data_IF_709839102363
#
_entry.id   IF_709839102363
#
_cell.length_a   1.000
_cell.length_b   1.000
_cell.length_c   1.000
_cell.angle_alpha   90.00
_cell.angle_beta   90.00
_cell.angle_gamma   90.00
#
_symmetry.space_group_name_H-M   'P 1'
#
loop_
_entity.id
_entity.type
_entity.pdbx_description
1 polymer ?
#
# COMPACT_ATOMS: atom_id res chain seq x y z
N UNK A 1 -38.37 2.70 -30.89
CA UNK A 1 -37.24 3.65 -29.73
C UNK A 1 -36.73 2.09 -29.16
N UNK A 2 -35.41 1.70 -29.57
CA UNK A 2 -35.21 0.24 -29.18
C UNK A 2 -34.39 0.61 -27.78
N UNK A 3 -34.02 -0.81 -27.20
CA UNK A 3 -33.48 -0.88 -25.77
C UNK A 3 -31.84 -0.02 -25.82
N UNK A 4 -31.65 0.48 -24.78
CA UNK A 4 -30.12 0.37 -23.83
C UNK A 4 -30.14 -0.36 -22.74
N UNK A 5 -29.77 -1.84 -22.61
CA UNK A 5 -29.31 -2.84 -21.40
C UNK A 5 -27.89 -1.96 -21.78
N UNK A 6 -27.29 -1.84 -20.44
CA UNK A 6 -25.82 -1.91 -20.34
C UNK A 6 -26.03 -3.38 -19.79
N UNK A 7 -24.89 -4.08 -20.61
CA UNK A 7 -24.30 -5.21 -20.26
C UNK A 7 -23.11 -5.39 -19.25
N UNK A 8 -23.30 -5.83 -18.68
CA UNK A 8 -22.10 -6.31 -17.39
C UNK A 8 -20.62 -5.77 -18.04
N UNK A 9 -19.92 -5.29 -17.15
CA UNK A 9 -18.31 -5.37 -16.81
C UNK A 9 -18.12 -6.12 -15.96
N UNK A 10 -17.55 -7.19 -16.76
CA UNK A 10 -16.61 -8.13 -15.84
C UNK A 10 -15.70 -7.99 -14.34
N UNK A 11 -16.51 -8.39 -13.16
CA UNK A 11 -16.57 -8.24 -12.06
C UNK A 11 -14.75 -8.05 -11.72
N UNK A 12 -13.75 -7.83 -12.32
CA UNK A 12 -12.57 -7.33 -10.89
C UNK A 12 -13.13 -6.35 -9.89
N UNK A 13 -13.92 -7.44 -8.61
CA UNK A 13 -14.51 -6.77 -7.68
C UNK A 13 -12.87 -5.97 -6.72
N UNK A 14 -12.57 -4.96 -7.55
CA UNK A 14 -11.99 -4.01 -6.79
C UNK A 14 -12.77 -3.12 -5.66
N UNK A 15 -12.70 -2.72 -4.74
CA UNK A 15 -13.44 -2.31 -3.53
C UNK A 15 -13.19 -0.97 -4.21
N UNK A 16 -14.53 -0.32 -4.00
CA UNK A 16 -14.44 1.81 -4.17
C UNK A 16 -13.61 2.23 -3.19
N UNK A 17 -12.95 3.37 -3.68
CA UNK A 17 -11.97 3.76 -3.16
C UNK A 17 -12.06 4.48 -1.62
N UNK A 18 -13.63 4.99 -2.12
CA UNK A 18 -14.35 5.52 -0.49
C UNK A 18 -14.62 4.52 0.38
N UNK A 19 -14.76 3.83 0.25
CA UNK A 19 -14.90 1.99 0.94
C UNK A 19 -13.11 1.85 1.47
N UNK A 20 -12.38 1.90 0.85
CA UNK A 20 -10.78 1.68 0.80
C UNK A 20 -10.65 2.88 2.12
N UNK A 21 -10.52 3.74 1.48
CA UNK A 21 -10.30 5.28 2.36
C UNK A 21 -11.15 4.76 3.84
N UNK A 22 -12.60 4.62 3.84
CA UNK A 22 -13.33 3.87 5.14
C UNK A 22 -12.23 3.27 6.15
N UNK A 23 -12.20 2.24 5.21
CA UNK A 23 -11.83 1.12 6.35
C UNK A 23 -9.96 1.36 6.78
N UNK A 24 -9.23 1.98 6.02
CA UNK A 24 -7.96 2.55 6.17
C UNK A 24 -7.75 3.18 7.18
N UNK A 25 -8.96 4.50 7.45
CA UNK A 25 -9.04 5.47 8.45
C UNK A 25 -8.31 5.52 10.09
N UNK A 26 -8.83 3.99 9.91
CA UNK A 26 -8.33 3.55 11.29
C UNK A 26 -6.85 2.73 11.48
N UNK A 27 -6.50 3.38 12.22
CA UNK A 27 -5.10 2.76 12.90
C UNK A 27 -5.25 1.02 12.80
N UNK A 28 -5.83 0.72 13.71
CA UNK A 28 -5.91 -0.58 14.11
C UNK A 28 -6.35 -1.74 12.69
N UNK A 29 -7.77 -0.98 12.43
CA UNK A 29 -7.35 -1.86 10.76
C UNK A 29 -6.31 -1.70 10.10
N UNK A 30 -5.59 -0.87 9.80
CA UNK A 30 -4.04 -0.64 9.44
C UNK A 30 -3.22 -1.79 9.68
N UNK A 31 -3.46 -2.14 10.90
CA UNK A 31 -2.33 -3.03 11.49
C UNK A 31 -3.15 -4.09 11.61
N UNK A 32 -4.22 -4.42 11.75
CA UNK A 32 -4.43 -6.10 11.59
C UNK A 32 -4.47 -6.36 9.81
N UNK A 33 -4.97 -5.59 8.89
CA UNK A 33 -4.50 -5.90 7.55
C UNK A 33 -2.97 -5.85 7.43
N UNK A 34 -2.11 -5.47 7.91
CA UNK A 34 -0.69 -5.89 8.07
C UNK A 34 -0.30 -7.00 8.75
N UNK A 35 -0.89 -6.94 9.84
CA UNK A 35 -0.53 -8.59 10.37
C UNK A 35 -0.86 -10.00 9.41
N UNK A 36 -2.34 -9.59 9.09
CA UNK A 36 -2.77 -10.86 8.15
C UNK A 36 -2.18 -10.98 6.91
N UNK A 37 -1.67 -10.07 6.01
CA UNK A 37 -0.87 -9.77 5.13
C UNK A 37 0.52 -10.20 4.97
N UNK A 38 1.12 -9.97 6.27
CA UNK A 38 2.52 -10.74 6.96
C UNK A 38 1.94 -12.52 7.26
N UNK A 39 1.19 -12.93 7.88
CA UNK A 39 0.70 -14.40 8.01
C UNK A 39 0.59 -14.86 6.48
N UNK A 40 -0.09 -14.76 5.52
CA UNK A 40 -0.58 -14.69 4.56
C UNK A 40 -1.65 -16.55 4.83
N UNK A 41 -1.96 -16.75 6.29
CA UNK A 41 -2.39 -17.40 6.77
C UNK A 41 -3.60 -17.26 8.06
N UNK A 42 -4.35 -17.86 7.92
CA UNK A 42 -5.75 -17.69 9.21
C UNK A 42 -5.15 -17.69 10.31
N UNK A 43 -5.77 -16.37 11.35
CA UNK A 43 -5.04 -16.09 12.31
C UNK A 43 -5.98 -16.21 13.62
N UNK A 44 -5.36 -16.81 14.46
CA UNK A 44 -6.55 -16.57 15.89
C UNK A 44 -6.25 -14.94 16.45
N UNK A 45 -7.64 -14.50 16.80
CA UNK A 45 -7.90 -13.14 17.18
C UNK A 45 -7.00 -13.07 18.16
N UNK A 46 -6.64 -13.63 19.18
CA UNK A 46 -5.96 -13.68 20.29
C UNK A 46 -4.66 -13.31 20.18
N UNK A 47 -3.77 -13.40 19.24
CA UNK A 47 -2.12 -13.75 18.46
C UNK A 47 -2.52 -12.10 17.73
N UNK A 48 -3.59 -11.96 16.72
CA UNK A 48 -3.94 -10.51 16.64
C UNK A 48 -3.75 -9.57 17.19
N UNK A 49 -4.57 -9.58 18.18
CA UNK A 49 -4.94 -8.70 19.35
C UNK A 49 -3.44 -8.84 20.14
N UNK A 50 -2.62 -9.64 20.18
CA UNK A 50 -0.93 -9.24 20.78
C UNK A 50 -0.46 -8.76 20.24
N UNK A 51 -0.10 -8.86 18.47
CA UNK A 51 0.67 -8.00 17.83
C UNK A 51 0.25 -6.51 17.91
N UNK A 52 -0.99 -6.20 17.97
CA UNK A 52 -1.49 -5.44 17.89
C UNK A 52 -1.01 -4.07 18.80
N UNK A 53 -1.19 -4.85 19.79
CA UNK A 53 -0.93 -4.40 20.82
C UNK A 53 0.66 -3.76 21.56
N UNK A 54 1.30 -5.16 20.84
CA UNK A 54 2.70 -4.78 20.99
C UNK A 54 3.14 -3.81 19.63
N UNK A 55 2.83 -3.81 18.90
CA UNK A 55 2.35 -2.41 18.04
C UNK A 55 2.18 -0.90 18.43
N UNK A 56 1.24 -0.77 19.16
CA UNK A 56 0.51 0.21 19.76
C UNK A 56 1.56 0.81 20.87
N UNK A 57 2.35 -0.40 21.74
CA UNK A 57 3.33 0.25 22.99
C UNK A 57 4.19 0.49 21.95
N UNK A 58 4.68 -0.21 21.70
CA UNK A 58 6.34 -0.35 20.67
C UNK A 58 7.21 -1.20 21.76
N UNK A 59 6.96 -2.23 22.35
CA UNK A 59 7.27 -3.17 22.89
C UNK A 59 6.74 -4.52 21.96
N UNK A 60 8.22 -5.68 22.44
CA UNK A 60 7.87 -6.90 22.20
C UNK A 60 6.72 -7.80 22.22
N UNK A 61 5.82 -8.36 21.15
CA UNK A 61 4.84 -8.96 21.34
C UNK A 61 4.80 -9.97 22.54
N UNK A 62 6.02 -10.93 23.16
CA UNK A 62 6.45 -11.70 24.01
C UNK A 62 5.83 -11.22 25.45
N UNK A 63 6.27 -9.93 25.46
CA UNK A 63 5.76 -8.92 26.65
C UNK A 63 4.25 -8.83 27.33
N UNK A 64 3.74 -9.22 25.96
CA UNK A 64 2.30 -9.05 26.20
C UNK A 64 1.47 -9.78 26.88
N UNK A 65 0.65 -9.77 28.10
CA UNK A 65 0.04 -9.97 28.99
C UNK A 65 -1.32 -10.44 28.29
N UNK A 66 -2.44 -10.84 29.36
CA UNK A 66 -3.92 -11.10 28.40
C UNK A 66 -4.45 -10.02 28.79
N UNK A 67 -4.12 -9.23 30.17
CA UNK A 67 -4.77 -7.94 30.72
C UNK A 67 -4.46 -6.93 29.18
N UNK A 68 -3.33 -6.74 29.02
CA UNK A 68 -2.51 -5.84 27.96
C UNK A 68 -3.56 -5.45 26.57
N UNK A 69 -3.49 -6.95 26.58
CA UNK A 69 -4.04 -7.13 24.46
C UNK A 69 -5.80 -6.51 25.02
N UNK A 70 -6.72 -7.15 26.02
CA UNK A 70 -7.73 -7.39 26.37
C UNK A 70 -8.78 -6.51 25.67
N UNK A 71 -8.67 -5.54 25.91
CA UNK A 71 -8.82 -4.27 24.95
C UNK A 71 -8.89 -4.32 23.48
N UNK A 72 -7.85 -4.26 23.21
CA UNK A 72 -8.04 -4.56 21.90
C UNK A 72 -8.40 -5.82 20.92
N UNK A 73 -8.22 -7.01 21.73
CA UNK A 73 -9.49 -7.97 21.53
C UNK A 73 -10.88 -7.60 21.11
N UNK A 74 -11.23 -6.86 22.29
CA UNK A 74 -12.60 -6.47 22.53
C UNK A 74 -13.30 -5.77 21.72
N UNK A 75 -12.40 -4.73 21.06
CA UNK A 75 -12.27 -3.40 19.74
C UNK A 75 -12.26 -4.30 18.53
N UNK A 76 -11.20 -4.91 18.31
CA UNK A 76 -11.39 -6.27 17.11
C UNK A 76 -12.43 -6.76 16.90
N UNK A 77 -12.94 -7.69 17.73
CA UNK A 77 -13.74 -8.62 17.72
C UNK A 77 -15.45 -7.99 17.04
N UNK A 78 -15.73 -7.14 17.79
CA UNK A 78 -16.61 -5.98 18.10
C UNK A 78 -16.71 -4.68 16.94
N UNK A 79 -15.84 -4.20 15.98
CA UNK A 79 -15.96 -3.18 15.38
C UNK A 79 -14.62 -3.36 14.36
N UNK A 80 -13.99 -3.80 14.35
CA UNK A 80 -12.60 -3.84 13.21
C UNK A 80 -12.95 -5.23 12.03
N UNK A 81 -13.12 -6.29 13.00
CA UNK A 81 -13.17 -7.38 12.19
C UNK A 81 -14.56 -7.96 10.99
N UNK A 82 -15.69 -7.07 12.29
CA UNK A 82 -16.55 -7.18 11.46
C UNK A 82 -16.87 -6.50 10.16
N UNK A 83 -16.34 -5.57 10.32
CA UNK A 83 -16.28 -4.18 9.35
C UNK A 83 -15.22 -4.52 7.98
N UNK A 84 -14.20 -5.25 8.16
CA UNK A 84 -13.71 -5.76 7.52
C UNK A 84 -14.15 -6.93 6.99
N UNK A 85 -15.30 -7.66 7.59
CA UNK A 85 -15.78 -9.24 6.82
C UNK A 85 -16.92 -8.84 6.24
N UNK A 86 -17.75 -7.46 6.59
CA UNK A 86 -18.47 -6.74 4.98
C UNK A 86 -17.98 -6.60 4.38
N UNK A 87 -16.77 -5.78 4.10
CA UNK A 87 -16.45 -5.88 2.84
C UNK A 87 -15.18 -6.60 2.24
N UNK A 88 -15.56 -8.07 2.82
CA UNK A 88 -14.98 -9.20 1.64
C UNK A 88 -13.21 -9.08 2.15
N UNK A 89 -12.92 -8.54 3.09
CA UNK A 89 -11.50 -8.55 3.17
C UNK A 89 -10.91 -9.16 4.03
N UNK A 90 -11.82 -9.90 4.91
CA UNK A 90 -11.16 -11.29 5.54
C UNK A 90 -12.78 -11.63 5.97
N UNK A 91 -12.69 -12.85 5.92
CA UNK A 91 -13.57 -13.95 6.55
C UNK A 91 -13.26 -14.42 8.17
N UNK A 92 -14.09 -13.50 8.98
CA UNK A 92 -14.31 -13.62 10.31
C UNK A 92 -15.02 -14.96 11.26
N UNK A 93 -14.72 -15.57 11.61
CA UNK A 93 -15.28 -16.64 12.12
C UNK A 93 -15.42 -16.14 14.08
N UNK A 94 -17.06 -15.71 14.29
CA UNK A 94 -17.10 -15.51 15.93
C UNK A 94 -17.09 -16.42 16.56
N UNK A 95 -17.39 -17.84 16.36
CA UNK A 95 -17.40 -19.10 17.09
C UNK A 95 -15.67 -19.45 17.48
N UNK A 96 -15.14 -19.69 16.78
CA UNK A 96 -14.09 -20.15 16.78
C UNK A 96 -12.81 -18.90 17.21
N UNK A 97 -13.03 -17.76 16.64
CA UNK A 97 -12.13 -16.67 17.43
C UNK A 97 -11.12 -16.84 15.99
N UNK A 98 -11.29 -16.99 14.86
CA UNK A 98 -10.14 -17.01 13.84
C UNK A 98 -10.64 -16.17 12.50
N UNK A 99 -9.42 -14.99 12.27
CA UNK A 99 -9.58 -14.47 10.94
C UNK A 99 -9.04 -14.95 9.89
N UNK A 100 -9.16 -15.63 8.68
CA UNK A 100 -8.61 -15.62 7.53
C UNK A 100 -8.61 -14.42 6.15
N UNK A 101 -7.55 -14.12 5.53
CA UNK A 101 -7.49 -13.24 4.48
C UNK A 101 -8.25 -13.55 3.52
N UNK A 102 -8.89 -12.61 2.83
CA UNK A 102 -9.46 -12.86 0.91
C UNK A 102 -8.36 -12.32 0.06
N UNK A 103 -9.02 -13.02 -0.74
CA UNK A 103 -8.60 -12.21 -2.13
C UNK A 103 -8.74 -11.08 -2.34
N UNK A 104 -9.91 -10.04 -2.01
CA UNK A 104 -9.88 -8.88 -1.65
C UNK A 104 -9.24 -7.96 -1.24
N UNK A 105 -7.90 -9.03 -0.03
CA UNK A 105 -6.98 -8.35 0.94
C UNK A 105 -5.82 -7.61 0.03
N UNK A 106 -5.64 -7.74 -1.05
CA UNK A 106 -4.41 -8.22 -1.87
C UNK A 106 -4.47 -6.82 -2.89
N UNK A 107 -5.83 -6.26 -3.29
CA UNK A 107 -6.28 -4.91 -3.36
C UNK A 107 -6.19 -4.21 -3.06
N UNK A 108 -6.17 -3.88 -1.33
CA UNK A 108 -5.36 -3.20 -0.65
C UNK A 108 -4.39 -2.72 -0.80
N UNK A 109 -3.15 -3.51 -1.48
CA UNK A 109 -2.19 -3.24 -1.47
C UNK A 109 -1.64 -2.03 -2.16
N UNK A 110 -2.56 -1.79 -3.29
CA UNK A 110 -2.43 -1.21 -4.32
C UNK A 110 -3.10 0.51 -3.75
N UNK A 111 -3.39 0.38 -3.09
CA UNK A 111 -4.37 1.92 -2.56
C UNK A 111 -3.65 2.40 -1.50
N UNK A 112 -2.60 1.68 -0.54
CA UNK A 112 -1.99 2.00 0.82
C UNK A 112 -0.81 2.42 -0.03
N UNK A 113 -0.32 1.51 -1.30
CA UNK A 113 0.81 2.53 -2.25
C UNK A 113 0.57 3.76 -2.03
N UNK A 114 -0.65 4.39 -2.41
CA UNK A 114 -0.83 5.71 -2.87
C UNK A 114 -1.27 6.56 -1.77
N UNK A 115 -1.45 6.05 -0.14
CA UNK A 115 -2.37 6.37 0.77
C UNK A 115 -0.50 7.02 1.53
N UNK A 116 0.43 6.37 1.48
CA UNK A 116 1.54 7.30 1.62
C UNK A 116 2.10 8.10 1.53
N UNK A 117 0.91 9.22 2.15
CA UNK A 117 0.98 10.74 1.55
C UNK A 117 2.72 11.89 2.21
N UNK A 118 3.58 10.98 1.96
CA UNK A 118 4.74 11.53 2.36
C UNK A 118 5.55 11.43 1.14
N UNK A 119 5.58 10.05 -0.01
CA UNK A 119 6.69 9.72 -0.91
C UNK A 119 5.38 10.42 -2.42
N UNK A 120 6.50 10.92 -3.17
CA UNK A 120 6.18 11.27 -4.54
C UNK A 120 5.41 10.54 -5.15
N UNK A 121 4.55 10.64 -5.74
CA UNK A 121 3.37 9.42 -6.03
C UNK A 121 4.45 9.04 -7.95
N UNK A 122 4.86 7.60 -7.69
CA UNK A 122 5.64 7.32 -9.15
C UNK A 122 5.59 7.76 -10.27
N UNK A 123 4.11 7.67 -10.86
CA UNK A 123 3.74 8.60 -11.71
C UNK A 123 3.98 9.90 -12.25
N UNK A 124 4.14 10.62 -11.11
CA UNK A 124 4.32 12.00 -10.64
C UNK A 124 5.36 12.22 -10.90
N UNK A 125 6.48 11.53 -10.38
CA UNK A 125 7.97 11.25 -10.40
C UNK A 125 8.57 10.69 -12.03
N UNK A 126 7.89 10.06 -12.66
CA UNK A 126 8.19 9.57 -13.65
C UNK A 126 7.50 10.83 -15.08
N UNK A 127 6.10 10.75 -14.55
CA UNK A 127 6.15 12.34 -15.55
C UNK A 127 6.60 14.04 -15.37
N UNK A 128 7.22 13.81 -13.94
CA UNK A 128 8.14 15.58 -13.56
C UNK A 128 9.30 14.65 -14.53
N UNK A 129 10.43 13.81 -14.48
CA UNK A 129 11.24 13.35 -15.29
C UNK A 129 11.34 13.15 -16.71
N UNK A 130 9.69 12.74 -17.25
CA UNK A 130 9.26 13.20 -18.22
C UNK A 130 9.41 14.08 -19.46
N UNK A 131 9.08 14.60 -18.42
CA UNK A 131 8.50 16.62 -19.10
C UNK A 131 9.62 17.16 -18.67
N UNK A 132 10.88 17.00 -17.86
CA UNK A 132 12.49 17.67 -17.68
C UNK A 132 12.91 17.13 -18.62
N UNK A 133 12.80 15.92 -18.77
CA UNK A 133 13.47 15.10 -19.86
C UNK A 133 13.26 15.67 -21.49
N UNK A 134 11.90 16.04 -21.72
CA UNK A 134 11.74 16.44 -22.64
C UNK A 134 11.77 18.11 -23.20
N UNK A 135 11.68 18.80 -21.82
CA UNK A 135 11.88 19.66 -21.73
C UNK A 135 13.80 20.55 -22.22
N UNK A 136 14.85 19.38 -22.18
CA UNK A 136 16.11 20.05 -22.49
C UNK A 136 16.02 19.23 -23.93
N UNK A 137 15.61 17.95 -23.96
CA UNK A 137 15.59 17.79 -25.67
C UNK A 137 15.46 19.07 -26.27
N UNK A 138 13.83 19.32 -26.32
CA UNK A 138 13.92 20.94 -27.00
C UNK A 138 14.59 21.88 -26.93
N UNK A 139 15.19 21.94 -25.92
CA UNK A 139 16.66 23.19 -25.72
C UNK A 139 17.71 23.00 -26.08
N UNK A 140 18.11 21.62 -26.33
CA UNK A 140 18.99 21.33 -27.16
C UNK A 140 18.57 21.19 -28.56
N UNK A 141 17.47 20.92 -28.97
CA UNK A 141 17.01 20.71 -30.54
C UNK A 141 17.11 22.12 -31.25
N UNK A 142 16.47 23.41 -30.67
CA UNK A 142 16.11 24.46 -30.42
C UNK A 142 17.55 25.25 -30.35
N UNK A 143 18.32 24.95 -30.19
CA UNK A 143 19.72 25.67 -29.94
C UNK A 143 19.61 26.80 -29.36
N UNK A 144 19.04 26.39 -27.66
CA UNK A 144 19.16 27.40 -26.69
C UNK A 144 20.66 27.97 -26.15
N UNK A 145 21.14 28.67 -26.31
CA UNK A 145 22.28 29.44 -25.97
C UNK A 145 22.62 29.02 -24.29
N UNK A 146 23.68 28.03 -24.14
CA UNK A 146 24.10 27.05 -22.50
C UNK A 146 23.97 25.56 -23.30
N UNK A 147 23.14 25.27 -23.87
CA UNK A 147 23.43 23.33 -24.38
C UNK A 147 23.72 23.58 -25.49
N UNK A 148 24.40 24.43 -26.40
CA UNK A 148 24.84 24.11 -27.67
C UNK A 148 26.33 23.26 -27.51
N UNK A 149 26.88 23.34 -26.53
CA UNK A 149 28.27 21.99 -26.54
C UNK A 149 27.54 20.64 -26.34
N UNK A 150 26.57 20.49 -26.17
CA UNK A 150 25.62 19.26 -25.87
C UNK A 150 25.09 18.19 -27.17
N UNK A 151 25.76 17.33 -27.46
CA UNK A 151 25.17 16.73 -28.44
C UNK A 151 23.38 16.24 -28.36
N UNK A 152 23.06 16.34 -29.27
CA UNK A 152 21.58 15.69 -29.32
C UNK A 152 21.54 14.32 -28.77
N UNK A 153 22.74 13.16 -29.19
CA UNK A 153 22.77 11.73 -29.09
C UNK A 153 23.00 11.54 -28.01
N UNK A 154 24.23 12.36 -26.87
CA UNK A 154 24.39 12.60 -25.62
C UNK A 154 23.92 12.92 -24.91
N UNK A 155 22.58 13.80 -25.18
CA UNK A 155 21.50 14.11 -23.77
C UNK A 155 20.35 12.81 -24.32
N UNK A 156 20.36 12.17 -25.23
CA UNK A 156 19.24 11.37 -25.35
C UNK A 156 20.00 9.76 -24.53
N UNK A 157 21.03 9.62 -24.52
CA UNK A 157 21.39 8.76 -24.28
C UNK A 157 21.75 8.66 -22.70
N UNK A 158 21.21 9.65 -21.98
CA UNK A 158 21.76 10.74 -20.72
C UNK A 158 20.26 10.35 -20.02
N UNK A 159 19.19 11.15 -21.03
CA UNK A 159 17.84 10.36 -20.51
C UNK A 159 17.47 8.92 -20.57
N UNK A 160 17.71 8.18 -21.67
CA UNK A 160 16.98 6.74 -21.32
C UNK A 160 18.28 6.43 -20.15
N UNK A 161 19.80 6.72 -19.75
CA UNK A 161 20.40 5.90 -18.68
C UNK A 161 19.76 6.00 -17.75
N UNK A 162 18.70 7.68 -17.11
CA UNK A 162 18.09 8.04 -16.09
C UNK A 162 16.91 7.68 -16.29
N UNK A 163 16.08 7.19 -17.01
CA UNK A 163 14.74 6.51 -16.54
C UNK A 163 15.39 4.92 -16.33
N UNK A 164 16.27 4.43 -17.01
CA UNK A 164 16.49 3.13 -16.94
C UNK A 164 17.22 2.78 -15.59
N UNK A 165 18.17 3.40 -15.10
CA UNK A 165 18.40 3.61 -13.28
C UNK A 165 17.05 3.60 -12.66
N UNK A 166 16.17 4.61 -12.52
CA UNK A 166 15.13 4.65 -11.87
C UNK A 166 14.37 3.83 -12.08
N UNK A 167 14.11 3.51 -12.96
CA UNK A 167 13.07 2.04 -13.09
C UNK A 167 13.69 0.64 -12.50
N UNK A 168 15.10 0.50 -12.72
CA UNK A 168 16.12 -0.72 -11.49
C UNK A 168 15.97 -0.35 -10.08
N UNK A 169 16.13 1.21 -9.88
CA UNK A 169 15.94 1.43 -8.54
C UNK A 169 14.57 1.28 -8.03
N UNK A 170 13.48 1.67 -8.82
CA UNK A 170 12.17 1.25 -8.65
C UNK A 170 11.34 -0.44 -8.46
N UNK A 171 12.35 -1.19 -9.37
CA UNK A 171 11.44 -1.92 -9.37
C UNK A 171 12.30 -2.60 -8.13
N UNK A 172 13.44 -2.51 -7.66
CA UNK A 172 14.44 -3.32 -6.57
C UNK A 172 13.70 -2.78 -5.53
N UNK A 173 13.28 -1.47 -5.31
CA UNK A 173 12.83 -0.56 -4.25
C UNK A 173 11.18 -0.78 -3.65
N UNK A 174 10.96 -1.23 -4.83
CA UNK A 174 8.76 -1.30 -4.65
C UNK A 174 8.58 -2.73 -4.00
N UNK A 175 9.29 -3.65 -3.84
CA UNK A 175 8.98 -4.83 -3.23
C UNK A 175 9.00 -4.51 -1.45
N UNK A 176 9.66 -3.18 -0.94
CA UNK A 176 9.82 -2.84 0.43
C UNK A 176 8.79 -2.28 0.56
N UNK A 177 7.67 -1.49 0.07
CA UNK A 177 6.17 -1.36 0.21
C UNK A 177 5.23 -1.54 0.05
N UNK A 178 5.32 -2.96 -0.03
CA UNK A 178 3.94 -4.49 0.02
C UNK A 178 4.07 -4.21 1.37
N UNK A 179 3.00 -3.96 2.35
CA UNK A 179 2.30 -4.12 3.31
C UNK A 179 2.32 -5.69 3.52
N UNK A 180 3.15 -6.53 4.29
CA UNK A 180 2.92 -7.73 4.92
C UNK A 180 4.30 -8.15 4.41
N UNK A 181 5.36 -7.94 4.03
CA UNK A 181 6.86 -8.25 3.82
C UNK A 181 7.40 -7.71 4.67
N UNK A 182 7.41 -6.91 5.84
CA UNK A 182 7.98 -6.58 6.58
C UNK A 182 7.13 -7.13 8.13
N UNK A 183 8.52 -7.22 9.67
CA UNK A 183 7.81 -8.09 11.22
C UNK A 183 7.20 -7.28 11.18
N UNK A 184 7.18 -5.30 11.15
CA UNK A 184 6.58 -4.10 11.89
C UNK A 184 5.94 -3.40 10.56
N UNK A 185 4.82 -3.10 11.12
CA UNK A 185 4.16 -1.87 10.69
C UNK A 185 4.70 -0.69 10.01
N UNK A 186 4.56 0.25 8.63
CA UNK A 186 5.22 1.01 8.39
C UNK A 186 5.59 2.56 9.62
N UNK A 187 4.32 2.32 9.96
CA UNK A 187 4.15 3.73 11.03
C UNK A 187 5.25 3.59 12.44
N UNK A 188 5.51 2.58 12.54
CA UNK A 188 6.65 2.56 13.63
C UNK A 188 7.85 2.81 12.97
N UNK A 189 8.56 2.61 12.06
CA UNK A 189 9.44 3.11 11.34
C UNK A 189 10.31 4.60 12.11
N UNK A 190 9.23 5.33 11.66
CA UNK A 190 9.74 7.26 11.52
C UNK A 190 9.95 7.47 13.41
N UNK A 191 10.00 6.38 14.02
CA UNK A 191 10.24 6.76 15.73
C UNK A 191 11.34 6.20 15.89
N UNK A 192 12.35 5.41 15.21
CA UNK A 192 13.92 5.54 15.22
C UNK A 192 14.71 6.26 15.10
#
# INVERSE_FOLDING_TARGET
MLSTTPLGTTSDVSLPDETIFELLANRRRRFTIHALKHAGEPMDVADLSTRITAWERGVDPETIDYDDRRNVHTVLTRTHLPKLDEHDVVEYDDEAKVVEPTPTLDDLDVYIEVLRGREIPWSLYYLGLAVLAGLVQVAVAVGVPGFAALDATAVAVFVVTAFAVSAALHYYYGERARLGNLEKPPELRERQ
#
